data_IF_597259221373
#
_entry.id   IF_597259221373
#
_cell.length_a   1.000
_cell.length_b   1.000
_cell.length_c   1.000
_cell.angle_alpha   90.00
_cell.angle_beta   90.00
_cell.angle_gamma   90.00
#
_symmetry.space_group_name_H-M   'P 1'
#
loop_
_entity.id
_entity.type
_entity.pdbx_description
1 polymer ?
#
# COMPACT_ATOMS: atom_id res chain seq x y z
N UNK A 1 7.62 -12.45 -10.34
CA UNK A 1 6.09 -12.98 -9.43
C UNK A 1 5.46 -12.69 -10.18
N UNK A 2 4.10 -13.54 -9.54
CA UNK A 2 2.46 -13.67 -10.35
C UNK A 2 1.63 -12.71 -9.65
N UNK A 3 1.32 -11.84 -10.96
CA UNK A 3 0.54 -10.89 -10.70
C UNK A 3 -1.03 -11.34 -9.95
N UNK A 4 -1.90 -12.41 -10.82
CA UNK A 4 -2.65 -13.02 -10.28
C UNK A 4 -2.73 -13.68 -8.87
N UNK A 5 -1.79 -13.51 -8.02
CA UNK A 5 -1.45 -14.10 -6.33
C UNK A 5 -1.63 -12.71 -5.91
N UNK A 6 -0.97 -11.77 -6.43
CA UNK A 6 -0.72 -10.15 -5.52
C UNK A 6 -2.24 -9.24 -6.00
N UNK A 7 -2.51 -9.82 -7.16
CA UNK A 7 -3.89 -8.88 -7.74
C UNK A 7 -5.50 -10.05 -7.13
N UNK A 8 -5.97 -9.01 -5.86
CA UNK A 8 -7.60 -9.54 -5.80
C UNK A 8 -8.21 -8.31 -5.35
N UNK A 9 -9.58 -8.40 -5.54
CA UNK A 9 -10.68 -7.39 -5.31
C UNK A 9 -10.60 -7.06 -4.27
N UNK A 10 -9.94 -7.16 -3.08
CA UNK A 10 -9.55 -6.92 -1.53
C UNK A 10 -8.64 -6.02 -1.66
N UNK A 11 -7.27 -5.85 -2.60
CA UNK A 11 -6.10 -5.05 -2.72
C UNK A 11 -6.10 -4.21 -3.70
N UNK A 12 -7.72 -4.21 -4.36
CA UNK A 12 -7.25 -3.26 -5.51
C UNK A 12 -8.30 -2.40 -5.34
N UNK A 13 -8.13 -0.74 -5.39
CA UNK A 13 -8.68 0.76 -4.59
C UNK A 13 -9.11 1.53 -5.86
N UNK A 14 -9.86 1.76 -6.14
CA UNK A 14 -10.26 3.35 -6.95
C UNK A 14 -10.52 4.77 -6.17
N UNK A 15 -10.03 5.67 -6.78
CA UNK A 15 -10.80 6.86 -5.72
C UNK A 15 -9.69 7.24 -4.86
N UNK A 16 -8.14 7.04 -4.57
CA UNK A 16 -7.21 7.46 -3.82
C UNK A 16 -7.48 9.26 -3.49
N UNK A 17 -7.53 9.39 -1.73
CA UNK A 17 -7.68 10.98 -1.59
C UNK A 17 -6.61 11.98 -1.11
N UNK A 18 -5.27 11.04 -1.30
CA UNK A 18 -4.14 12.31 -1.34
C UNK A 18 -4.21 12.32 -2.52
N UNK A 19 -3.40 13.50 -3.27
CA UNK A 19 -3.13 14.23 -3.62
C UNK A 19 -1.63 14.71 -4.47
N UNK A 20 -0.66 13.81 -3.18
CA UNK A 20 1.03 13.88 -2.76
C UNK A 20 1.47 12.33 -2.73
N UNK A 21 2.53 12.25 -3.46
CA UNK A 21 3.27 11.18 -3.56
C UNK A 21 3.49 10.41 -2.34
N UNK A 22 3.49 10.76 -1.12
CA UNK A 22 3.96 10.46 0.39
C UNK A 22 2.22 10.02 0.68
N UNK A 23 1.40 10.92 1.00
CA UNK A 23 0.19 10.81 1.21
C UNK A 23 -0.58 9.26 0.35
N UNK A 24 -0.34 9.43 -1.03
CA UNK A 24 -1.22 8.21 -1.94
C UNK A 24 -0.29 6.75 -1.28
N UNK A 25 0.97 6.80 -0.57
CA UNK A 25 2.17 5.52 -0.09
C UNK A 25 1.28 5.28 1.07
N UNK A 26 1.14 6.32 2.02
CA UNK A 26 0.34 5.97 3.29
C UNK A 26 -1.14 5.51 3.26
N UNK A 27 -1.68 5.63 2.69
CA UNK A 27 -2.95 5.84 2.11
C UNK A 27 -3.49 4.00 1.41
N UNK A 28 -1.90 3.73 0.52
CA UNK A 28 -2.01 2.27 -0.06
C UNK A 28 -1.25 1.44 1.39
N UNK A 29 -0.90 1.77 2.12
CA UNK A 29 -0.64 1.07 3.67
C UNK A 29 -1.13 0.64 4.40
N UNK A 30 -2.53 2.10 5.11
CA UNK A 30 -3.33 1.84 5.97
C UNK A 30 -4.39 1.03 5.08
N UNK A 31 -4.79 0.50 4.07
CA UNK A 31 -5.71 0.06 3.34
C UNK A 31 -5.14 -1.63 3.12
N UNK A 32 -4.08 -1.62 3.03
CA UNK A 32 -3.19 -2.94 3.16
C UNK A 32 -3.25 -3.44 4.50
N UNK A 33 -2.83 -2.73 5.51
CA UNK A 33 -3.38 -2.93 6.93
C UNK A 33 -4.81 -3.35 7.27
N UNK A 34 -5.99 -2.58 6.80
CA UNK A 34 -7.02 -2.66 7.10
C UNK A 34 -7.19 -3.81 6.30
N UNK A 35 -6.95 -4.63 5.16
CA UNK A 35 -6.86 -5.62 4.72
C UNK A 35 -6.60 -6.89 4.96
N UNK A 36 -5.51 -6.61 5.81
CA UNK A 36 -4.63 -7.90 6.74
C UNK A 36 -3.53 -8.62 5.80
N UNK A 37 -3.70 -7.34 5.00
CA UNK A 37 -2.16 -8.39 4.16
C UNK A 37 -0.32 -7.55 4.35
N UNK A 38 -0.48 -6.87 5.63
CA UNK A 38 0.60 -6.35 6.12
C UNK A 38 0.03 -6.65 7.59
N UNK A 39 1.35 -6.50 8.19
CA UNK A 39 1.38 -6.26 10.00
C UNK A 39 1.97 -5.37 10.65
N UNK A 40 2.56 -4.28 10.20
CA UNK A 40 3.75 -3.55 10.70
C UNK A 40 2.99 -2.20 9.95
N UNK A 41 2.61 -1.17 9.97
CA UNK A 41 2.59 0.20 9.38
C UNK A 41 4.06 0.43 8.84
N UNK A 42 4.61 0.77 9.85
CA UNK A 42 5.80 1.48 10.32
C UNK A 42 7.33 0.73 9.17
N UNK A 43 7.03 -0.46 9.47
CA UNK A 43 8.38 -1.55 8.75
C UNK A 43 7.92 -1.24 7.19
N UNK A 44 6.67 -1.65 6.61
CA UNK A 44 6.39 -1.16 5.11
C UNK A 44 6.56 0.17 4.68
N UNK A 45 6.25 1.30 5.88
CA UNK A 45 6.74 2.31 4.69
C UNK A 45 7.51 3.10 4.74
N UNK A 46 8.61 3.06 5.72
CA UNK A 46 9.75 3.05 5.93
C UNK A 46 10.51 2.07 4.29
N UNK A 47 10.08 0.82 4.15
CA UNK A 47 10.88 0.02 3.02
C UNK A 47 10.61 0.51 1.88
N UNK A 48 9.19 1.01 1.61
CA UNK A 48 8.32 1.72 0.42
C UNK A 48 8.98 2.94 0.39
N UNK A 49 9.38 3.86 1.12
CA UNK A 49 10.04 5.33 1.11
C UNK A 49 11.20 4.88 0.36
N UNK A 50 12.23 3.98 1.45
CA UNK A 50 13.26 3.82 1.03
C UNK A 50 13.64 3.48 -0.47
N UNK A 51 12.60 2.47 -1.27
CA UNK A 51 12.44 2.05 -2.76
C UNK A 51 12.42 3.45 -3.61
N UNK A 52 11.56 4.49 -3.22
CA UNK A 52 11.38 5.32 -4.22
C UNK A 52 12.39 6.53 -3.86
N UNK A 53 13.44 7.02 -3.28
CA UNK A 53 14.58 7.40 -3.52
C UNK A 53 15.50 7.07 -4.63
#
# INVERSE_FOLDING_TARGET
>A
MNLKKVLSPDTVWVDLKADTKQGIIEEMIDRLLAAGRIKDRAAVLQAVVEREE
#
